data_IF_510843379740
#
_entry.id   IF_510843379740
#
_cell.length_a   1.000
_cell.length_b   1.000
_cell.length_c   1.000
_cell.angle_alpha   90.00
_cell.angle_beta   90.00
_cell.angle_gamma   90.00
#
_symmetry.space_group_name_H-M   'P 1'
#
loop_
_entity.id
_entity.type
_entity.pdbx_description
1 polymer ?
#
# COMPACT_ATOMS: atom_id res chain seq x y z
N UNK A 1 19.39 29.14 60.02
CA UNK A 1 19.68 30.10 58.72
C UNK A 1 21.24 30.07 58.01
N UNK A 2 21.37 29.20 56.75
CA UNK A 2 20.86 29.79 56.15
C UNK A 2 21.16 27.94 54.64
N UNK A 3 19.82 27.70 54.18
CA UNK A 3 20.41 27.29 53.01
C UNK A 3 21.00 27.25 51.76
N UNK A 4 22.10 26.56 51.54
CA UNK A 4 22.42 26.95 49.70
C UNK A 4 22.30 25.67 49.05
N UNK A 5 21.25 25.81 48.55
CA UNK A 5 21.12 24.71 47.47
C UNK A 5 22.35 24.56 46.33
N UNK A 6 22.90 23.79 45.93
CA UNK A 6 23.39 23.43 44.45
C UNK A 6 22.96 22.57 43.89
N UNK A 7 21.55 22.98 43.02
CA UNK A 7 21.10 22.34 41.62
C UNK A 7 22.16 21.48 41.05
N UNK A 8 21.28 20.53 40.40
CA UNK A 8 22.02 19.71 39.13
C UNK A 8 21.68 20.33 38.13
N UNK A 9 22.63 20.39 36.94
CA UNK A 9 22.00 20.63 35.80
C UNK A 9 22.83 19.36 35.06
N UNK A 10 22.62 18.66 34.76
CA UNK A 10 22.47 17.32 34.12
C UNK A 10 22.01 17.60 32.93
N UNK A 11 22.65 18.46 32.12
CA UNK A 11 22.04 18.43 30.31
C UNK A 11 22.53 16.82 29.94
N UNK A 12 20.96 16.29 30.16
CA UNK A 12 20.11 14.95 28.72
C UNK A 12 20.73 15.97 27.49
N UNK A 13 21.37 16.02 27.10
CA UNK A 13 21.11 15.82 25.25
C UNK A 13 21.06 14.51 25.12
N UNK A 14 19.69 14.52 24.77
CA UNK A 14 19.28 12.95 24.06
C UNK A 14 19.52 13.43 22.80
N UNK A 15 20.17 12.08 22.61
CA UNK A 15 20.60 11.42 21.31
C UNK A 15 19.18 11.15 20.87
N UNK A 16 18.59 12.19 20.40
CA UNK A 16 17.42 11.71 19.45
C UNK A 16 17.95 11.13 18.16
N UNK A 17 18.24 9.93 18.01
CA UNK A 17 18.87 9.21 16.83
C UNK A 17 17.51 9.31 15.57
N UNK A 18 17.51 11.04 15.09
CA UNK A 18 17.20 10.32 13.32
C UNK A 18 17.30 9.05 12.82
N UNK A 19 16.75 8.15 12.68
CA UNK A 19 17.40 7.15 11.56
C UNK A 19 17.46 8.13 10.58
N UNK A 20 18.02 8.15 9.83
CA UNK A 20 17.89 8.60 8.37
C UNK A 20 17.62 7.78 7.57
N UNK A 21 16.26 8.36 7.20
CA UNK A 21 15.24 7.76 6.71
C UNK A 21 16.23 7.25 5.55
N UNK A 22 16.12 5.68 4.92
CA UNK A 22 16.49 5.67 3.74
C UNK A 22 15.50 5.91 2.93
N UNK A 23 15.88 7.23 1.76
CA UNK A 23 14.99 6.96 0.90
C UNK A 23 14.38 6.08 0.15
N UNK A 24 13.00 5.84 -0.40
CA UNK A 24 12.82 5.44 -1.69
C UNK A 24 13.47 5.10 -3.21
N UNK A 25 14.13 4.35 -3.63
CA UNK A 25 14.98 5.16 -5.19
C UNK A 25 13.71 5.22 -6.23
N UNK A 26 13.55 6.75 -6.44
CA UNK A 26 12.50 7.18 -7.57
C UNK A 26 13.36 6.49 -8.82
N UNK A 27 11.99 6.56 -9.55
CA UNK A 27 11.69 5.92 -11.17
C UNK A 27 10.66 4.63 -11.01
N UNK A 28 10.53 4.34 -12.20
CA UNK A 28 9.75 3.16 -12.72
C UNK A 28 10.02 1.88 -12.24
N UNK A 29 8.86 0.97 -11.74
CA UNK A 29 8.97 -0.19 -11.06
C UNK A 29 8.52 -1.39 -11.80
N UNK A 30 9.65 -2.23 -12.52
CA UNK A 30 8.67 -3.43 -13.10
C UNK A 30 8.42 -4.63 -12.14
N UNK A 31 7.45 -5.89 -12.73
CA UNK A 31 6.84 -6.84 -11.77
C UNK A 31 8.25 -7.62 -12.24
N UNK A 32 9.18 -8.06 -11.02
CA UNK A 32 9.99 -9.48 -11.38
C UNK A 32 9.55 -10.63 -10.54
N UNK A 33 9.04 -11.70 -10.60
CA UNK A 33 9.31 -12.98 -9.87
C UNK A 33 10.17 -12.83 -9.07
N UNK A 34 9.93 -13.29 -7.60
CA UNK A 34 10.92 -13.18 -6.56
C UNK A 34 9.98 -13.08 -5.33
N UNK A 35 10.59 -14.15 -4.07
CA UNK A 35 10.52 -14.23 -3.01
C UNK A 35 10.73 -13.32 -1.84
N UNK A 36 9.85 -12.11 -1.42
CA UNK A 36 10.31 -11.34 -0.57
C UNK A 36 11.38 -10.21 -1.40
N UNK A 37 11.50 -9.89 -2.71
CA UNK A 37 12.10 -9.19 -3.51
C UNK A 37 13.47 -9.61 -3.73
N UNK A 38 13.56 -10.95 -3.64
CA UNK A 38 14.71 -11.73 -3.69
C UNK A 38 14.97 -12.77 -5.09
N UNK A 39 15.89 -13.18 -5.98
CA UNK A 39 16.05 -13.47 -7.12
C UNK A 39 15.50 -15.52 -6.63
N UNK A 40 14.37 -15.60 -7.36
CA UNK A 40 13.69 -17.38 -7.48
C UNK A 40 14.96 -17.95 -7.99
N UNK A 41 15.96 -17.83 -8.36
CA UNK A 41 17.28 -18.45 -9.63
C UNK A 41 17.33 -18.39 -10.66
N UNK A 42 16.53 -18.15 -11.31
CA UNK A 42 15.98 -17.94 -12.79
C UNK A 42 17.40 -17.10 -13.35
N UNK A 43 17.73 -17.62 -14.52
CA UNK A 43 18.93 -17.01 -15.30
C UNK A 43 18.09 -15.72 -16.04
N UNK A 44 18.81 -14.97 -16.15
CA UNK A 44 18.56 -13.30 -17.13
C UNK A 44 17.07 -13.90 -18.06
N UNK A 45 17.85 -15.02 -19.01
CA UNK A 45 17.10 -15.23 -20.25
C UNK A 45 15.88 -15.86 -19.57
N UNK A 46 15.83 -17.18 -18.54
CA UNK A 46 14.43 -17.20 -18.17
C UNK A 46 13.50 -16.14 -17.05
N UNK A 47 13.80 -15.02 -16.56
CA UNK A 47 13.67 -13.77 -15.90
C UNK A 47 12.51 -13.49 -17.49
N UNK A 48 13.33 -12.93 -18.10
CA UNK A 48 12.52 -12.38 -19.37
C UNK A 48 11.39 -12.81 -19.78
N UNK A 49 11.60 -14.27 -20.31
CA UNK A 49 10.78 -14.83 -20.81
C UNK A 49 9.11 -15.39 -19.96
N UNK A 50 9.86 -15.33 -18.77
CA UNK A 50 8.75 -16.09 -17.73
C UNK A 50 8.04 -15.19 -16.80
N UNK A 51 8.25 -13.81 -16.68
CA UNK A 51 8.00 -12.26 -16.05
C UNK A 51 7.26 -11.88 -17.22
N UNK A 52 5.90 -11.22 -16.82
CA UNK A 52 5.37 -10.07 -17.56
C UNK A 52 5.43 -8.92 -17.39
N UNK A 53 5.74 -8.54 -18.74
CA UNK A 53 6.24 -7.02 -18.55
C UNK A 53 5.49 -6.21 -18.26
N UNK A 54 5.46 -5.73 -16.83
CA UNK A 54 4.37 -4.92 -16.55
C UNK A 54 5.17 -3.76 -15.52
N UNK A 55 4.66 -2.51 -15.91
CA UNK A 55 5.19 -1.37 -14.78
C UNK A 55 3.91 -1.63 -13.62
N UNK A 56 4.16 -2.07 -12.43
CA UNK A 56 3.62 -2.11 -11.18
C UNK A 56 3.13 -1.08 -10.66
N UNK A 57 4.47 0.44 -10.38
CA UNK A 57 4.17 1.45 -9.79
C UNK A 57 5.30 2.45 -10.08
N UNK A 58 5.11 3.45 -10.38
CA UNK A 58 6.33 4.33 -10.00
C UNK A 58 6.38 5.74 -9.13
N UNK A 59 7.43 6.15 -8.71
CA UNK A 59 7.98 6.40 -7.47
C UNK A 59 8.67 7.78 -7.86
N UNK A 60 7.64 9.02 -7.75
CA UNK A 60 8.25 10.58 -7.90
C UNK A 60 8.53 11.20 -6.79
N UNK A 61 9.91 12.07 -6.98
CA UNK A 61 10.54 12.55 -6.17
C UNK A 61 9.40 13.84 -5.96
N UNK A 62 8.35 14.26 -5.30
CA UNK A 62 7.73 15.41 -4.19
C UNK A 62 8.57 16.58 -4.42
N UNK A 63 9.88 16.23 -2.88
CA UNK A 63 11.02 17.07 -2.62
C UNK A 63 11.82 16.15 -2.25
N UNK A 64 12.55 17.26 -1.48
CA UNK A 64 14.30 16.27 -0.97
C UNK A 64 13.70 14.98 -0.19
N UNK A 65 12.57 14.87 0.76
CA UNK A 65 11.96 13.96 1.76
C UNK A 65 10.65 13.90 1.56
N UNK A 66 9.86 13.88 0.52
CA UNK A 66 8.66 13.57 -0.07
C UNK A 66 8.31 12.90 -0.92
N UNK A 67 8.24 11.43 -1.21
CA UNK A 67 7.93 11.01 -2.22
C UNK A 67 6.61 10.98 -2.54
N UNK A 68 5.99 10.82 -3.97
CA UNK A 68 4.78 9.96 -3.73
C UNK A 68 4.85 8.97 -5.16
N UNK A 69 4.02 7.59 -4.91
CA UNK A 69 3.43 6.65 -5.59
C UNK A 69 2.42 7.18 -6.25
N UNK A 70 2.24 6.09 -7.44
CA UNK A 70 1.51 6.53 -8.60
C UNK A 70 1.88 4.57 -9.03
N UNK A 71 0.69 3.52 -8.56
CA UNK A 71 0.42 2.42 -9.16
C UNK A 71 -0.47 2.28 -10.72
N UNK A 72 0.02 1.55 -10.64
CA UNK A 72 -0.50 1.09 -12.26
C UNK A 72 -1.56 0.45 -12.11
N UNK A 73 -2.89 0.98 -11.94
CA UNK A 73 -4.58 0.24 -11.71
C UNK A 73 -5.18 -0.10 -13.16
N UNK A 74 -4.20 0.08 -14.26
CA UNK A 74 -4.55 -0.55 -15.30
C UNK A 74 -4.37 -2.02 -15.27
N UNK A 75 -3.29 -2.34 -14.12
CA UNK A 75 -3.33 -3.87 -14.18
C UNK A 75 -4.09 -4.53 -13.11
N UNK A 76 -5.44 -3.47 -12.74
CA UNK A 76 -6.40 -4.32 -11.78
C UNK A 76 -7.60 -4.72 -12.73
N UNK A 77 -7.30 -5.89 -13.54
CA UNK A 77 -7.99 -6.43 -14.07
C UNK A 77 -9.63 -7.09 -13.93
N UNK A 78 -10.12 -6.67 -13.02
CA UNK A 78 -11.59 -7.25 -12.67
C UNK A 78 -12.13 -5.91 -12.34
N UNK A 79 -11.71 -4.70 -12.09
CA UNK A 79 -12.25 -3.21 -11.93
C UNK A 79 -13.21 -2.77 -13.21
N UNK A 80 -13.86 -1.81 -12.51
CA UNK A 80 -14.62 -0.83 -13.39
C UNK A 80 -13.67 0.31 -13.94
N UNK A 81 -13.76 0.94 -15.14
CA UNK A 81 -13.27 2.05 -15.61
C UNK A 81 -13.43 3.56 -14.69
N UNK A 82 -14.28 3.42 -13.96
CA UNK A 82 -14.73 4.51 -12.64
C UNK A 82 -13.86 4.05 -12.01
N UNK A 83 -14.12 2.34 -11.00
CA UNK A 83 -13.06 1.92 -10.16
C UNK A 83 -11.66 2.25 -10.50
N UNK A 84 -11.20 2.45 -11.62
CA UNK A 84 -9.72 2.77 -12.03
C UNK A 84 -9.44 4.06 -11.96
N UNK A 85 -10.44 5.10 -12.60
CA UNK A 85 -10.25 6.48 -12.58
C UNK A 85 -10.28 7.06 -10.88
N UNK A 86 -11.62 6.95 -10.32
CA UNK A 86 -11.36 6.77 -8.71
C UNK A 86 -10.00 6.52 -7.94
N UNK A 87 -9.28 5.88 -8.14
CA UNK A 87 -8.42 4.62 -7.49
C UNK A 87 -6.98 6.18 -8.24
N UNK A 88 -7.12 5.90 -9.26
CA UNK A 88 -5.75 7.27 -9.29
C UNK A 88 -6.36 8.88 -9.03
N UNK A 89 -7.09 9.01 -9.06
CA UNK A 89 -7.23 10.24 -8.42
C UNK A 89 -7.02 10.53 -7.01
N UNK A 90 -7.33 9.13 -5.82
CA UNK A 90 -6.53 8.90 -4.48
C UNK A 90 -5.22 9.55 -4.83
N UNK A 91 -4.46 8.67 -5.61
CA UNK A 91 -3.18 9.23 -5.72
C UNK A 91 -2.32 10.60 -5.65
N UNK A 92 -3.08 10.92 -6.25
CA UNK A 92 -2.92 12.89 -6.13
C UNK A 92 -2.85 13.90 -5.00
N UNK A 93 -3.69 13.19 -4.18
CA UNK A 93 -3.45 13.70 -2.88
C UNK A 93 -2.75 13.07 -1.32
N UNK A 94 -1.81 12.21 -2.47
CA UNK A 94 -1.76 10.98 -1.14
C UNK A 94 -0.43 11.83 0.04
N UNK A 95 -0.13 11.53 1.45
CA UNK A 95 0.50 11.75 2.37
C UNK A 95 1.47 10.57 2.67
N UNK A 96 2.67 10.99 2.22
CA UNK A 96 3.92 9.72 2.27
C UNK A 96 4.62 9.94 3.84
N UNK A 97 4.80 8.77 4.75
CA UNK A 97 5.66 8.34 5.81
C UNK A 97 6.17 7.28 5.53
N UNK A 98 7.52 7.68 6.30
CA UNK A 98 8.62 6.03 6.60
C UNK A 98 8.92 5.80 7.74
N UNK A 99 9.05 4.27 8.25
CA UNK A 99 9.28 4.40 9.13
C UNK A 99 10.40 2.69 8.96
N UNK A 100 10.90 2.16 10.41
CA UNK A 100 10.79 0.88 10.71
C UNK A 100 9.63 -0.01 10.48
N UNK A 101 10.18 -1.31 9.85
CA UNK A 101 9.29 -2.37 9.31
C UNK A 101 8.95 -2.96 10.98
N UNK A 102 7.53 -3.04 11.40
CA UNK A 102 6.95 -3.62 12.66
C UNK A 102 7.91 -4.64 13.27
N UNK A 103 7.89 -6.03 12.65
CA UNK A 103 8.60 -7.02 12.62
C UNK A 103 10.13 -6.89 12.48
N UNK A 104 11.03 -6.16 11.63
CA UNK A 104 12.10 -6.11 11.53
C UNK A 104 12.67 -4.85 11.72
N UNK A 105 13.38 -4.17 12.51
CA UNK A 105 13.71 -2.74 12.33
C UNK A 105 14.90 -2.79 11.24
N UNK A 106 15.41 -3.66 10.30
CA UNK A 106 16.49 -3.32 9.04
C UNK A 106 15.25 -3.71 7.99
N UNK A 107 14.18 -3.70 7.89
CA UNK A 107 13.64 -3.10 6.72
C UNK A 107 13.02 -1.94 7.14
N UNK A 108 12.57 -0.74 5.81
CA UNK A 108 11.95 0.36 5.85
C UNK A 108 11.25 -0.19 5.36
N UNK A 109 10.00 0.62 5.76
CA UNK A 109 8.45 0.89 5.36
C UNK A 109 7.95 2.05 4.52
N UNK A 110 7.92 2.55 3.51
CA UNK A 110 6.76 3.35 3.02
C UNK A 110 6.26 3.37 2.76
N UNK A 111 5.06 4.48 3.24
CA UNK A 111 3.87 4.21 3.15
C UNK A 111 3.10 5.59 2.82
N UNK A 112 1.96 5.03 2.02
CA UNK A 112 1.44 6.44 0.86
C UNK A 112 0.13 6.40 1.05
N UNK A 113 -0.55 7.17 2.12
CA UNK A 113 -1.59 7.62 2.06
C UNK A 113 -2.67 8.06 1.86
N UNK A 114 -3.24 7.70 0.60
CA UNK A 114 -3.90 7.93 -0.91
C UNK A 114 -5.39 8.55 0.16
N UNK A 115 -6.15 7.83 1.08
CA UNK A 115 -7.51 8.28 1.38
C UNK A 115 -7.46 8.50 2.76
N UNK A 116 -8.16 9.29 3.31
CA UNK A 116 -8.44 9.21 4.79
C UNK A 116 -9.88 10.26 5.57
N UNK A 117 -11.02 9.56 4.75
CA UNK A 117 -12.07 10.47 5.13
C UNK A 117 -13.43 10.11 5.57
N UNK A 118 -14.21 10.55 5.70
CA UNK A 118 -15.69 10.09 6.48
C UNK A 118 -16.58 10.21 5.38
N UNK A 119 -17.29 8.64 4.93
CA UNK A 119 -17.91 8.51 4.05
C UNK A 119 -19.57 7.72 4.90
N UNK A 120 -20.57 8.25 3.60
CA UNK A 120 -21.80 7.85 4.31
C UNK A 120 -22.12 6.20 3.86
N UNK A 121 -22.87 5.78 3.51
CA UNK A 121 -23.18 3.69 3.33
C UNK A 121 -23.51 4.42 1.88
N UNK A 122 -24.35 5.33 1.16
CA UNK A 122 -24.33 5.37 -0.22
C UNK A 122 -23.28 5.67 -1.25
N UNK A 123 -22.09 6.23 -0.66
CA UNK A 123 -20.52 6.45 -0.97
C UNK A 123 -20.12 4.92 -0.92
N UNK A 124 -20.21 4.54 -0.05
CA UNK A 124 -19.34 2.91 0.10
C UNK A 124 -19.91 2.02 -0.58
N UNK A 125 -21.41 1.81 -1.39
CA UNK A 125 -21.97 1.24 -1.61
C UNK A 125 -21.70 1.20 -3.31
N UNK A 126 -21.72 2.70 -3.52
CA UNK A 126 -21.48 2.85 -5.21
C UNK A 126 -19.78 2.91 -5.44
N UNK A 127 -18.42 2.62 -4.60
CA UNK A 127 -17.38 2.27 -4.39
C UNK A 127 -17.31 0.83 -4.59
N UNK A 128 -17.54 0.33 -3.53
CA UNK A 128 -17.67 -1.18 -3.89
C UNK A 128 -18.45 -2.01 -5.31
N UNK A 129 -19.22 -0.92 -5.75
CA UNK A 129 -19.62 -1.72 -7.18
C UNK A 129 -19.08 -1.36 -8.34
N UNK A 130 -17.76 0.05 -8.61
CA UNK A 130 -16.62 0.02 -9.10
C UNK A 130 -15.44 -1.20 -9.02
N UNK A 131 -15.02 -1.36 -7.81
CA UNK A 131 -13.79 -1.77 -7.47
C UNK A 131 -13.73 -3.46 -7.89
N UNK A 132 -15.32 -4.27 -8.93
CA UNK A 132 -15.02 -5.77 -9.07
C UNK A 132 -16.52 -5.32 -9.90
N UNK A 133 -16.06 -6.28 -11.67
CA UNK A 133 -16.80 -5.83 -12.21
C UNK A 133 -17.89 -7.64 -12.04
N UNK A 134 -17.28 -7.94 -11.11
CA UNK A 134 -18.43 -9.35 -10.70
C UNK A 134 -19.25 -8.84 -9.21
N UNK A 135 -19.01 -8.03 -8.87
CA UNK A 135 -20.23 -7.64 -7.34
C UNK A 135 -21.44 -7.63 -8.04
N UNK A 136 -22.47 -8.28 -8.72
CA UNK A 136 -23.81 -8.60 -8.68
C UNK A 136 -24.28 -8.97 -7.56
N UNK A 137 -25.61 -9.20 -6.96
CA UNK A 137 -26.63 -9.68 -6.33
C UNK A 137 -25.83 -10.78 -5.50
N UNK A 138 -25.44 -11.46 -5.86
CA UNK A 138 -24.38 -12.31 -5.31
C UNK A 138 -22.82 -12.37 -5.23
N UNK A 139 -22.12 -11.09 -4.80
CA UNK A 139 -20.78 -10.70 -4.94
C UNK A 139 -20.43 -10.92 -3.13
N UNK A 140 -19.05 -10.85 -3.17
CA UNK A 140 -18.69 -10.52 -1.52
C UNK A 140 -18.85 -9.78 -0.97
N UNK A 141 -18.81 -8.40 -1.86
CA UNK A 141 -18.99 -6.89 -0.84
C UNK A 141 -20.84 -6.38 -1.44
N UNK A 142 -21.58 -7.11 -1.87
CA UNK A 142 -22.92 -7.02 -1.56
C UNK A 142 -23.10 -7.87 -0.30
N UNK A 143 -23.03 -8.70 -0.17
CA UNK A 143 -23.08 -9.43 1.17
C UNK A 143 -22.51 -8.71 2.29
N UNK A 144 -21.84 -8.15 2.39
CA UNK A 144 -20.85 -7.67 3.12
C UNK A 144 -21.74 -6.53 3.17
N UNK A 145 -22.24 -5.44 2.62
CA UNK A 145 -23.21 -4.71 2.73
C UNK A 145 -24.49 -4.71 3.26
N UNK A 146 -24.90 -6.00 2.73
CA UNK A 146 -26.36 -6.50 3.50
C UNK A 146 -26.25 -6.37 5.00
N UNK A 147 -24.68 -6.82 5.31
CA UNK A 147 -24.86 -7.42 6.76
C UNK A 147 -24.58 -5.98 7.81
N UNK A 148 -24.38 -4.99 7.10
CA UNK A 148 -24.52 -3.32 7.81
C UNK A 148 -25.81 -3.25 8.16
N UNK A 149 -25.88 -3.58 9.29
CA UNK A 149 -27.79 -3.28 9.67
C UNK A 149 -28.24 -1.51 9.54
N UNK A 150 -27.71 -0.33 10.26
CA UNK A 150 -27.67 0.37 10.12
C UNK A 150 -26.89 1.20 8.91
N UNK A 151 -28.03 1.57 7.76
CA UNK A 151 -27.80 2.00 6.36
C UNK A 151 -27.75 3.91 7.14
N UNK A 152 -28.08 4.28 7.91
CA UNK A 152 -27.27 5.57 8.08
C UNK A 152 -25.90 5.66 8.96
N UNK A 153 -25.01 4.42 9.13
CA UNK A 153 -24.08 4.59 9.33
C UNK A 153 -22.99 5.50 8.90
N UNK A 154 -22.37 5.98 9.05
CA UNK A 154 -20.88 6.80 8.55
C UNK A 154 -19.70 6.23 8.52
N UNK A 155 -18.55 5.70 7.53
CA UNK A 155 -17.64 5.17 7.80
C UNK A 155 -16.31 6.17 7.55
N UNK A 156 -15.10 5.08 8.48
CA UNK A 156 -13.89 6.08 8.12
C UNK A 156 -13.32 5.23 6.83
N UNK A 157 -13.44 6.04 5.91
CA UNK A 157 -12.57 4.85 4.60
C UNK A 157 -10.89 5.41 4.20
N UNK A 158 -9.97 4.24 4.44
CA UNK A 158 -8.60 4.29 4.58
C UNK A 158 -8.07 3.94 3.73
N UNK A 159 -7.61 4.10 2.46
CA UNK A 159 -6.71 3.82 1.37
C UNK A 159 -5.32 4.09 1.18
N UNK A 160 -4.57 2.89 1.40
CA UNK A 160 -2.95 3.25 1.99
C UNK A 160 -2.11 2.35 0.58
N UNK A 161 -1.35 2.31 0.26
CA UNK A 161 0.22 1.82 -0.49
C UNK A 161 0.92 1.43 0.80
N UNK A 162 1.62 0.72 0.35
CA UNK A 162 2.94 0.29 1.45
C UNK A 162 4.02 -0.47 0.64
N UNK A 163 5.09 -0.39 0.65
CA UNK A 163 6.41 -0.31 -0.13
C UNK A 163 7.25 -0.96 1.02
N UNK A 164 7.47 -2.13 0.75
CA UNK A 164 9.08 -2.21 1.67
C UNK A 164 9.92 -2.51 1.40
N UNK A 165 11.05 -2.06 1.84
CA UNK A 165 12.36 -1.64 1.42
C UNK A 165 13.80 -3.14 1.95
N UNK A 166 13.65 -3.79 1.24
CA UNK A 166 14.50 -5.84 1.53
C UNK A 166 15.96 -4.97 1.61
N UNK A 167 16.28 -3.92 1.70
CA UNK A 167 17.89 -3.38 1.11
C UNK A 167 18.63 -4.37 -0.13
N UNK A 168 17.22 -4.52 -0.92
CA UNK A 168 17.84 -5.07 -2.35
C UNK A 168 17.95 -4.18 -3.44
N UNK A 169 18.98 -4.06 -3.76
CA UNK A 169 19.28 -2.53 -5.38
C UNK A 169 18.11 -2.63 -5.99
N UNK A 170 17.98 -1.44 -5.88
CA UNK A 170 17.03 -1.58 -7.47
C UNK A 170 15.45 -2.06 -7.47
N UNK A 171 15.46 -2.12 -5.90
CA UNK A 171 13.79 -3.56 -6.03
C UNK A 171 13.30 -2.54 -5.14
N UNK A 172 11.56 -2.62 -5.10
CA UNK A 172 10.99 -2.21 -3.66
C UNK A 172 9.72 -3.14 -3.82
N UNK A 173 9.30 -3.53 -2.50
CA UNK A 173 8.21 -4.83 -2.65
C UNK A 173 7.07 -4.18 -2.02
N UNK A 174 6.01 -4.36 -2.78
CA UNK A 174 4.48 -3.93 -2.75
C UNK A 174 4.19 -4.54 -1.80
N UNK A 175 3.66 -4.44 -0.15
CA UNK A 175 2.83 -5.63 0.23
C UNK A 175 1.77 -5.21 0.83
N UNK A 176 1.27 -3.79 0.77
CA UNK A 176 0.11 -3.24 0.60
C UNK A 176 -0.19 -2.45 -0.64
N UNK A 177 -1.71 -2.80 -0.67
CA UNK A 177 -2.46 -1.71 -1.44
C UNK A 177 -3.51 -2.32 -1.35
N UNK A 178 -4.46 -1.60 -0.42
CA UNK A 178 -5.84 -1.92 0.57
C UNK A 178 -6.55 -0.62 1.04
N UNK A 179 -7.79 -0.69 -0.10
CA UNK A 179 -8.79 0.30 1.04
C UNK A 179 -10.04 -0.34 2.56
N UNK A 180 -10.26 0.08 3.55
CA UNK A 180 -10.69 -0.25 4.46
C UNK A 180 -11.57 0.85 4.93
N UNK A 181 -12.55 -0.14 5.60
CA UNK A 181 -14.10 0.75 5.86
C UNK A 181 -14.26 0.73 7.34
N UNK A 182 -14.03 1.44 8.30
CA UNK A 182 -14.49 1.27 9.88
C UNK A 182 -15.62 2.19 9.72
N UNK A 183 -16.37 1.49 10.12
CA UNK A 183 -17.71 1.93 11.12
C UNK A 183 -17.45 2.94 12.14
N UNK A 184 -18.28 3.76 11.83
CA UNK A 184 -17.73 5.07 13.23
C UNK A 184 -19.00 4.83 14.27
N UNK A 185 -18.64 4.78 15.60
CA UNK A 185 -19.55 4.93 16.94
C UNK A 185 -20.35 6.47 16.90
N UNK A 186 -21.22 6.21 17.96
CA UNK A 186 -21.93 7.68 18.26
C UNK A 186 -20.92 8.98 18.80
N UNK A 187 -19.65 8.48 18.61
CA UNK A 187 -18.84 9.10 19.74
C UNK A 187 -17.64 10.06 18.26
N UNK A 188 -18.07 9.60 17.08
CA UNK A 188 -17.43 9.92 15.17
C UNK A 188 -15.66 9.00 15.56
N UNK A 189 -15.89 8.09 16.97
CA UNK A 189 -14.33 7.19 16.26
C UNK A 189 -14.49 6.01 15.79
N UNK A 190 -13.38 5.30 14.93
CA UNK A 190 -13.84 4.08 14.21
C UNK A 190 -13.68 2.96 15.27
N UNK A 191 -14.61 2.10 14.53
CA UNK A 191 -14.73 0.88 15.29
C UNK A 191 -13.91 -0.25 14.26
N UNK A 192 -12.50 -1.28 15.28
CA UNK A 192 -12.22 -2.31 14.50
C UNK A 192 -12.77 -3.54 15.15
N UNK A 193 -12.25 -4.33 13.94
CA UNK A 193 -11.82 -4.35 12.66
C UNK A 193 -12.69 -3.48 11.51
N UNK A 194 -12.09 -3.14 10.44
CA UNK A 194 -12.65 -2.76 9.50
C UNK A 194 -14.38 -4.00 9.06
N UNK A 195 -15.42 -3.45 8.95
CA UNK A 195 -16.61 -3.52 8.39
C UNK A 195 -16.49 -4.51 7.07
N UNK A 196 -15.27 -3.60 6.04
CA UNK A 196 -14.98 -4.26 4.66
C UNK A 196 -14.12 -3.85 4.46
N UNK A 197 -12.90 -4.74 4.05
CA UNK A 197 -11.88 -4.63 3.33
C UNK A 197 -11.80 -4.87 1.75
N UNK A 198 -10.71 -4.05 0.72
CA UNK A 198 -11.12 -4.29 -0.14
C UNK A 198 -9.51 -4.39 -0.82
N UNK A 199 -8.57 -5.75 -1.34
CA UNK A 199 -7.22 -5.78 -1.20
C UNK A 199 -7.34 -5.93 -2.85
N UNK A 200 -6.44 -4.96 -3.38
CA UNK A 200 -6.59 -4.42 -5.01
C UNK A 200 -4.94 -4.81 -4.79
N UNK A 201 -4.01 -5.53 -3.64
CA UNK A 201 -3.00 -5.89 -4.57
C UNK A 201 -3.62 -7.40 -4.68
N UNK A 202 -4.49 -8.02 -4.18
CA UNK A 202 -5.00 -9.30 -4.50
C UNK A 202 -5.78 -9.61 -5.86
N UNK A 203 -5.74 -8.25 -6.38
CA UNK A 203 -6.47 -8.17 -7.64
C UNK A 203 -5.84 -7.95 -8.56
N UNK A 204 -4.22 -7.32 -8.41
CA UNK A 204 -3.24 -7.35 -9.10
C UNK A 204 -2.49 -8.52 -9.47
N UNK A 205 -2.37 -9.36 -8.20
CA UNK A 205 -1.26 -10.60 -8.01
C UNK A 205 -1.68 -11.61 -8.73
N UNK A 206 -3.22 -11.86 -8.64
CA UNK A 206 -4.51 -12.56 -9.71
C UNK A 206 -4.11 -12.79 -10.92
N UNK A 207 -4.20 -11.21 -11.14
CA UNK A 207 -3.65 -11.07 -12.76
C UNK A 207 -2.36 -11.64 -13.31
N UNK A 208 -1.33 -10.98 -13.01
CA UNK A 208 -0.45 -11.14 -12.70
C UNK A 208 0.68 -12.63 -13.23
N UNK A 209 0.00 -13.40 -12.50
CA UNK A 209 -0.48 -15.16 -12.43
C UNK A 209 -1.70 -15.98 -12.41
N UNK A 210 -1.96 -15.75 -13.80
CA UNK A 210 -3.22 -16.60 -14.24
C UNK A 210 -3.03 -18.03 -14.22
N UNK A 211 -4.38 -18.76 -13.47
CA UNK A 211 -4.26 -20.05 -13.12
C UNK A 211 -4.05 -20.97 -14.21
N UNK A 212 -2.66 -21.82 -14.18
CA UNK A 212 -2.37 -22.45 -12.96
C UNK A 212 -0.67 -21.90 -12.99
N UNK A 213 0.16 -20.86 -12.26
CA UNK A 213 1.41 -20.37 -11.66
C UNK A 213 1.76 -20.53 -10.75
N UNK A 214 3.04 -21.77 -10.60
CA UNK A 214 3.60 -22.07 -9.59
C UNK A 214 3.72 -20.83 -8.87
N UNK A 215 4.00 -19.78 -8.99
CA UNK A 215 4.26 -18.48 -8.01
C UNK A 215 3.21 -17.76 -7.38
N UNK A 216 1.45 -18.34 -7.84
CA UNK A 216 0.63 -17.79 -7.42
C UNK A 216 0.22 -18.31 -5.75
N UNK A 217 0.90 -18.77 -5.46
CA UNK A 217 0.48 -18.87 -3.71
C UNK A 217 2.09 -18.11 -3.07
N UNK A 218 2.76 -18.23 -3.61
CA UNK A 218 4.52 -17.64 -2.85
C UNK A 218 4.07 -16.33 -3.00
N UNK A 219 3.43 -15.48 -3.95
CA UNK A 219 3.74 -13.53 -4.33
C UNK A 219 1.52 -13.55 -3.33
N UNK A 220 1.41 -13.83 -2.61
CA UNK A 220 -0.16 -13.81 -1.81
C UNK A 220 0.45 -12.06 -0.91
N UNK A 221 1.78 -12.89 -0.43
CA UNK A 221 2.07 -11.58 0.67
C UNK A 221 2.80 -10.18 -0.12
N UNK A 222 3.11 -10.21 -1.70
CA UNK A 222 3.26 -9.02 -2.51
C UNK A 222 4.16 -9.27 -3.29
N UNK A 223 4.05 -8.39 -4.24
CA UNK A 223 4.59 -8.22 -5.40
C UNK A 223 5.87 -7.34 -5.39
N UNK A 224 6.97 -7.90 -6.16
CA UNK A 224 8.29 -7.41 -6.65
C UNK A 224 8.50 -6.33 -7.29
N UNK A 225 8.52 -4.64 -7.59
CA UNK A 225 8.64 -4.59 -8.99
C UNK A 225 10.75 -4.03 -8.96
N UNK A 226 11.39 -4.17 -9.61
CA UNK A 226 12.78 -3.58 -9.86
C UNK A 226 12.98 -2.63 -10.88
N UNK A 227 13.75 -1.63 -10.53
CA UNK A 227 14.04 -0.88 -11.36
C UNK A 227 14.93 -0.76 -13.00
N UNK A 228 14.51 -0.88 -13.95
CA UNK A 228 15.58 -1.44 -15.02
C UNK A 228 16.89 -0.71 -15.23
N UNK A 229 17.88 -1.24 -14.85
CA UNK A 229 19.12 -0.92 -15.27
C UNK A 229 19.25 0.60 -16.26
N UNK A 230 18.43 0.50 -17.12
CA UNK A 230 18.47 1.27 -17.93
C UNK A 230 17.35 2.78 -17.65
N UNK A 231 17.15 3.10 -16.77
CA UNK A 231 16.65 3.76 -15.76
C UNK A 231 16.92 5.29 -15.63
N UNK A 232 17.28 6.09 -16.86
CA UNK A 232 17.91 6.91 -17.31
C UNK A 232 17.32 7.86 -15.92
N UNK A 233 17.28 8.22 -14.84
CA UNK A 233 17.52 9.71 -13.88
C UNK A 233 18.37 10.08 -13.50
#
# INVERSE_FOLDING_TARGET
>A
MKLKCKAALILLAGLIKVSTAAAVGAGDYYYVISENCKPVGLTDEQKDALTPDVLLFEIDPANISDYSVKINNDALSDYTEEGIAYLDNLQKKQIYTVGGHPDNNKKTEHRFLLQKEIINYQTLAGLLNRFSQVQNDKGRFYRQLLSIKNKAARFLAITEVRLTDEKIPDRAWLTHYQSAYYALDGSGQPVEPAVITVSHLASLTNWLHGTPSQWQRKLQDGVCGEKPAYSHW
#
